data_IF_104236088020
#
_entry.id   IF_104236088020
#
_cell.length_a   1.000
_cell.length_b   1.000
_cell.length_c   1.000
_cell.angle_alpha   90.00
_cell.angle_beta   90.00
_cell.angle_gamma   90.00
#
_symmetry.space_group_name_H-M   'P 1'
#
loop_
_entity.id
_entity.type
_entity.pdbx_description
1 polymer ?
#
# COMPACT_ATOMS: atom_id res chain seq x y z
N UNK A 1 -17.00 16.82 15.55
CA UNK A 1 -15.48 16.12 14.71
C UNK A 1 -15.27 15.04 15.53
N UNK A 2 -16.09 14.13 14.88
CA UNK A 2 -15.58 12.71 15.12
C UNK A 2 -14.49 12.41 15.16
N UNK A 3 -13.94 11.93 16.79
CA UNK A 3 -13.00 11.33 17.06
C UNK A 3 -12.49 10.18 16.17
N UNK A 4 -11.78 10.40 14.65
CA UNK A 4 -11.56 9.28 13.64
C UNK A 4 -10.24 8.77 14.71
N UNK A 5 -10.20 7.23 14.86
CA UNK A 5 -9.51 6.52 15.61
C UNK A 5 -8.37 6.77 14.72
N UNK A 6 -6.99 6.37 15.11
CA UNK A 6 -5.73 6.73 14.92
C UNK A 6 -4.89 5.49 14.96
N UNK A 7 -3.87 5.66 14.55
CA UNK A 7 -2.38 4.74 15.07
C UNK A 7 -1.56 5.11 14.51
N UNK A 8 -0.15 5.35 15.30
CA UNK A 8 1.07 5.85 14.80
C UNK A 8 1.77 5.21 13.98
N UNK A 9 2.38 5.62 13.18
CA UNK A 9 3.50 4.93 12.07
C UNK A 9 4.34 5.63 11.89
N UNK A 10 5.86 5.30 11.68
CA UNK A 10 6.85 5.41 11.65
C UNK A 10 7.60 5.69 10.01
N UNK A 11 8.44 6.34 9.51
CA UNK A 11 9.34 6.40 8.70
C UNK A 11 10.78 7.45 9.36
N UNK A 12 11.50 7.43 8.33
CA UNK A 12 12.65 7.83 8.14
C UNK A 12 12.80 9.83 8.37
N UNK A 13 11.29 9.96 8.23
CA UNK A 13 11.15 11.51 8.56
C UNK A 13 10.25 11.59 10.23
N UNK A 14 10.08 10.34 11.21
CA UNK A 14 9.39 10.52 12.57
C UNK A 14 8.11 9.77 12.31
N UNK A 15 7.51 9.93 13.37
CA UNK A 15 6.13 9.71 13.86
C UNK A 15 5.07 10.35 12.81
N UNK A 16 3.68 9.76 12.12
CA UNK A 16 2.60 10.46 11.76
C UNK A 16 1.28 9.68 12.09
N UNK A 17 0.23 9.95 12.41
CA UNK A 17 -1.13 9.70 13.00
C UNK A 17 -1.60 8.95 11.54
N UNK A 18 -2.05 7.83 11.31
CA UNK A 18 -2.65 7.36 10.14
C UNK A 18 -3.95 6.92 10.35
N UNK A 19 -5.75 7.22 9.95
CA UNK A 19 -6.70 6.65 10.51
C UNK A 19 -6.09 5.27 10.43
N UNK A 20 -6.96 4.33 11.52
CA UNK A 20 -6.77 3.33 11.89
C UNK A 20 -7.23 2.11 10.45
N UNK A 21 -8.09 2.40 10.04
CA UNK A 21 -8.57 1.58 9.24
C UNK A 21 -7.85 1.26 7.94
N UNK A 22 -7.54 2.77 7.36
CA UNK A 22 -6.30 2.85 6.45
C UNK A 22 -5.35 1.50 6.08
N UNK A 23 -4.86 1.31 5.17
CA UNK A 23 -4.28 -0.10 5.05
C UNK A 23 -2.80 0.77 4.43
N UNK A 24 -2.66 1.84 3.94
CA UNK A 24 -1.45 2.54 3.68
C UNK A 24 -0.42 3.11 5.05
N UNK A 25 0.44 3.55 5.25
CA UNK A 25 1.51 3.79 6.45
C UNK A 25 1.62 5.26 6.15
N UNK A 26 2.68 5.26 7.24
CA UNK A 26 3.70 6.56 7.55
C UNK A 26 3.85 7.52 6.02
N UNK A 27 4.46 7.01 4.87
CA UNK A 27 4.61 7.85 3.51
C UNK A 27 3.71 8.12 2.64
N UNK A 28 2.46 7.48 2.90
CA UNK A 28 1.36 7.76 1.97
C UNK A 28 0.96 8.83 2.60
N UNK A 29 0.47 8.56 4.18
CA UNK A 29 0.28 9.85 5.11
C UNK A 29 0.22 10.93 5.04
N UNK A 30 1.95 11.01 4.86
CA UNK A 30 2.59 12.50 4.79
C UNK A 30 2.09 12.76 3.15
N UNK A 31 2.13 12.06 2.00
CA UNK A 31 1.99 12.36 0.60
C UNK A 31 0.46 13.15 0.57
N UNK A 32 -0.80 12.74 1.51
CA UNK A 32 -1.71 12.86 1.66
C UNK A 32 -1.98 14.32 2.73
N UNK A 33 -1.18 14.40 3.57
CA UNK A 33 -0.63 16.02 4.26
C UNK A 33 -0.05 16.86 3.51
N UNK A 34 1.14 16.37 2.90
CA UNK A 34 2.01 17.71 1.94
C UNK A 34 1.16 18.20 0.45
N UNK A 35 0.50 16.81 -0.01
CA UNK A 35 -0.07 17.39 -0.95
C UNK A 35 -1.63 17.08 -0.92
N UNK A 36 -2.07 18.17 -0.98
CA UNK A 36 -4.04 18.08 0.01
C UNK A 36 -4.00 18.52 -1.59
N UNK A 37 -4.94 17.31 -2.45
CA UNK A 37 -4.42 17.66 -3.93
C UNK A 37 -5.84 18.29 -4.56
N UNK A 38 -5.81 18.61 -5.99
CA UNK A 38 -7.07 19.27 -6.29
C UNK A 38 -8.16 18.49 -6.62
N UNK A 39 -8.90 17.45 -5.72
CA UNK A 39 -9.46 16.48 -5.72
C UNK A 39 -9.66 15.66 -6.59
N UNK A 40 -8.28 14.50 -7.42
CA UNK A 40 -8.14 14.18 -8.38
C UNK A 40 -7.43 12.90 -7.89
N UNK A 41 -7.81 11.26 -7.73
CA UNK A 41 -7.24 10.45 -7.41
C UNK A 41 -5.92 9.79 -8.45
N UNK A 42 -5.39 8.87 -8.32
CA UNK A 42 -4.45 8.02 -8.84
C UNK A 42 -5.39 7.09 -9.71
N UNK A 43 -5.43 7.36 -11.47
CA UNK A 43 -5.97 6.50 -11.92
C UNK A 43 -6.34 4.54 -11.94
N UNK A 44 -7.30 4.28 -11.21
CA UNK A 44 -6.89 2.76 -11.12
C UNK A 44 -6.52 1.70 -12.21
N UNK A 45 -6.29 2.33 -13.14
CA UNK A 45 -5.35 1.45 -13.73
C UNK A 45 -3.94 0.99 -13.80
N UNK A 46 -3.64 2.79 -13.27
CA UNK A 46 -2.12 2.68 -12.77
C UNK A 46 -1.87 1.86 -11.24
N UNK A 47 -2.74 2.34 -10.88
CA UNK A 47 -3.16 1.58 -9.24
C UNK A 47 -2.85 -0.16 -9.14
N UNK A 48 -3.95 -0.76 -10.71
CA UNK A 48 -3.42 -2.39 -10.86
C UNK A 48 -2.26 -2.85 -11.17
N UNK A 49 -1.74 -1.89 -12.63
CA UNK A 49 -0.68 -2.34 -13.00
C UNK A 49 0.37 -2.31 -12.06
N UNK A 50 0.63 -1.27 -10.72
CA UNK A 50 1.56 -1.05 -9.59
C UNK A 50 1.55 -2.58 -8.92
N UNK A 51 0.09 -2.80 -8.42
CA UNK A 51 -0.06 -4.27 -7.60
C UNK A 51 0.61 -5.10 -8.58
N UNK A 52 0.20 -5.33 -10.02
CA UNK A 52 0.77 -6.47 -11.05
C UNK A 52 2.08 -6.66 -10.15
N UNK A 53 2.39 -5.45 -10.82
CA UNK A 53 4.36 -5.53 -10.97
C UNK A 53 4.74 -6.05 -9.67
N UNK A 54 4.32 -6.02 -8.43
CA UNK A 54 4.46 -6.10 -7.05
C UNK A 54 4.28 -7.58 -6.70
N UNK A 55 3.38 -8.23 -7.37
CA UNK A 55 3.21 -9.38 -6.94
C UNK A 55 4.11 -10.33 -8.27
N UNK A 56 4.52 -10.21 -9.14
CA UNK A 56 5.42 -10.62 -10.26
C UNK A 56 6.82 -10.57 -9.43
N UNK A 57 7.11 -8.89 -9.24
CA UNK A 57 8.27 -9.13 -8.28
C UNK A 57 8.67 -10.01 -7.00
N UNK A 58 7.73 -10.20 -6.32
CA UNK A 58 7.50 -11.33 -5.07
C UNK A 58 8.08 -12.83 -5.40
N UNK A 59 7.41 -13.48 -6.42
CA UNK A 59 7.53 -14.60 -7.16
C UNK A 59 8.75 -14.43 -7.71
N UNK A 60 9.41 -13.86 -8.36
CA UNK A 60 10.58 -13.91 -8.81
C UNK A 60 11.94 -13.80 -7.59
N UNK A 61 11.66 -13.08 -6.64
CA UNK A 61 12.39 -12.81 -5.88
C UNK A 61 12.11 -14.37 -5.03
N UNK A 62 11.38 -15.41 -4.79
CA UNK A 62 11.21 -16.21 -4.29
C UNK A 62 11.82 -17.38 -5.35
N UNK A 63 11.74 -17.34 -6.33
CA UNK A 63 12.77 -17.84 -6.94
C UNK A 63 14.45 -17.77 -7.59
N UNK A 64 14.58 -16.68 -6.64
CA UNK A 64 16.04 -16.07 -6.85
C UNK A 64 16.55 -16.83 -5.17
N UNK A 65 15.25 -17.13 -3.90
CA UNK A 65 16.01 -17.77 -3.17
C UNK A 65 16.03 -16.32 -2.41
N UNK A 66 15.63 -14.86 -2.60
CA UNK A 66 16.24 -13.70 -2.07
C UNK A 66 14.84 -13.31 -1.10
N UNK A 67 13.79 -14.05 -1.13
CA UNK A 67 12.14 -13.98 -0.22
C UNK A 67 11.99 -14.76 -0.23
N UNK A 68 11.76 -15.34 1.06
CA UNK A 68 10.96 -16.28 1.52
C UNK A 68 9.61 -16.55 1.26
N UNK A 69 9.06 -18.17 0.84
CA UNK A 69 8.19 -18.35 -0.08
C UNK A 69 6.92 -17.82 0.71
N UNK A 70 6.57 -18.09 1.80
CA UNK A 70 5.50 -17.91 2.56
C UNK A 70 4.74 -16.46 2.51
N UNK A 71 6.21 -15.40 2.52
CA UNK A 71 6.10 -14.14 2.07
C UNK A 71 5.89 -13.58 0.96
N UNK A 72 6.46 -14.78 0.05
CA UNK A 72 6.29 -14.15 -1.53
C UNK A 72 4.65 -14.42 -1.76
N UNK A 73 4.12 -15.70 -1.64
CA UNK A 73 3.15 -15.97 -1.64
C UNK A 73 1.73 -14.73 -0.96
N UNK A 74 2.35 -14.63 0.43
CA UNK A 74 1.34 -13.29 0.63
C UNK A 74 1.31 -12.07 0.27
N UNK A 75 2.40 -11.35 -0.35
CA UNK A 75 2.66 -10.55 -0.84
C UNK A 75 1.97 -10.56 -2.60
N UNK A 76 1.88 -12.00 -3.26
CA UNK A 76 1.71 -12.29 -4.16
C UNK A 76 -0.09 -12.69 -4.47
N UNK A 77 -0.66 -12.91 -3.16
CA UNK A 77 -2.09 -12.46 -2.78
C UNK A 77 -2.47 -11.45 -2.64
N UNK A 78 -1.60 -10.42 -1.81
CA UNK A 78 -2.32 -9.07 -1.59
C UNK A 78 -2.39 -8.21 -3.23
N UNK A 79 -1.53 -8.32 -3.89
CA UNK A 79 -1.08 -7.96 -5.62
C UNK A 79 -2.65 -8.32 -6.10
N UNK A 80 -2.60 -9.60 -5.95
CA UNK A 80 -3.99 -10.09 -6.98
C UNK A 80 -5.40 -9.60 -6.62
N UNK A 81 -5.48 -9.59 -5.11
CA UNK A 81 -7.03 -9.02 -4.49
C UNK A 81 -6.98 -7.51 -5.36
N UNK A 82 -5.64 -6.61 -5.35
CA UNK A 82 -5.54 -4.94 -5.79
C UNK A 82 -5.92 -5.18 -7.34
N UNK A 83 -5.01 -6.21 -8.08
CA UNK A 83 -5.51 -6.31 -9.67
C UNK A 83 -7.68 -7.08 -9.70
N UNK A 84 -7.69 -7.39 -8.60
CA UNK A 84 -8.77 -7.90 -9.39
C UNK A 84 -10.13 -6.64 -8.40
N UNK A 85 -9.81 -5.99 -8.56
CA UNK A 85 -10.28 -4.37 -7.78
C UNK A 85 -10.62 -4.43 -6.32
N UNK A 86 -10.51 -4.93 -5.96
CA UNK A 86 -10.51 -4.91 -3.84
C UNK A 86 -9.33 -3.85 -3.74
N UNK A 87 -9.95 -2.80 -2.22
CA UNK A 87 -9.21 -1.58 -1.62
C UNK A 87 -8.89 -0.70 -3.20
N UNK A 88 -9.97 -0.43 -3.62
CA UNK A 88 -10.01 0.45 -4.80
C UNK A 88 -10.35 1.85 -3.89
N UNK A 89 -10.78 2.70 -2.61
CA UNK A 89 -11.33 3.05 -1.74
C UNK A 89 -10.25 4.00 -1.67
#
# INVERSE_FOLDING_TARGET
MSDQRTRTEHDSMGDVEVPYDALWRAQTQRAVSNFPATGRRVEPGLVRARAAVKGAAARTNADLGVLPQDLADAIAHAAQQIVGGAHAD
#
